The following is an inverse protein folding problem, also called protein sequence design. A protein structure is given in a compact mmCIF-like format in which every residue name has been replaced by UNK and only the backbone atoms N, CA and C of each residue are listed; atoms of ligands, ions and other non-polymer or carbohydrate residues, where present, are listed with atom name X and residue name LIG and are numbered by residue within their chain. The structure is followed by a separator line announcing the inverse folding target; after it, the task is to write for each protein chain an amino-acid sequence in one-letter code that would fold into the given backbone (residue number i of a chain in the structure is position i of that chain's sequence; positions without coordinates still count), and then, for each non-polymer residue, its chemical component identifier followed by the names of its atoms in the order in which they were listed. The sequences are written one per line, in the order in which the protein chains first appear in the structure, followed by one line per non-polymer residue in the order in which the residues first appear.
data_IF_442530056991
#
_entry.id   IF_442530056991
#
_cell.length_a   1.000
_cell.length_b   1.000
_cell.length_c   1.000
_cell.angle_alpha   90.00
_cell.angle_beta   90.00
_cell.angle_gamma   90.00
#
_symmetry.space_group_name_H-M   'P 1'
#
loop_
_entity.id
_entity.type
_entity.pdbx_description
1 polymer ?
#
# COMPACT_ATOMS: atom_id res chain seq x y z
N UNK A 1 19.87 29.38 9.27
CA UNK A 1 19.41 28.97 10.28
C UNK A 1 18.29 29.00 9.65
N UNK A 2 17.68 27.78 9.80
CA UNK A 2 16.25 27.32 9.66
C UNK A 2 15.73 28.42 10.51
N UNK A 3 14.43 29.48 9.99
CA UNK A 3 13.71 30.49 10.49
C UNK A 3 12.92 30.27 11.50
N UNK A 4 12.78 30.44 13.10
CA UNK A 4 12.00 30.08 13.90
C UNK A 4 10.67 29.72 13.48
N UNK A 5 10.06 30.84 12.75
CA UNK A 5 8.60 30.84 11.85
C UNK A 5 8.29 29.73 11.44
N UNK A 6 9.19 28.84 10.47
CA UNK A 6 8.99 27.70 10.11
C UNK A 6 8.78 26.56 10.76
N UNK A 7 8.89 26.56 12.12
CA UNK A 7 9.29 25.50 13.65
C UNK A 7 8.00 25.92 13.54
N UNK A 8 7.57 26.77 14.62
CA UNK A 8 6.47 27.64 15.12
C UNK A 8 5.48 27.22 14.31
N UNK A 9 5.01 27.16 12.58
CA UNK A 9 4.20 26.15 11.86
C UNK A 9 3.79 25.33 12.09
N UNK A 10 4.79 24.36 11.91
CA UNK A 10 4.56 23.17 12.29
C UNK A 10 4.34 23.09 13.19
N UNK A 11 4.18 22.84 14.55
CA UNK A 11 3.66 23.03 16.01
C UNK A 11 1.95 23.73 16.09
N UNK A 12 2.10 24.59 15.29
CA UNK A 12 0.90 25.02 15.42
C UNK A 12 -0.29 23.96 14.20
N UNK A 13 0.47 23.83 13.00
CA UNK A 13 -0.80 23.30 12.58
C UNK A 13 -1.13 21.19 13.34
N UNK A 14 0.08 21.19 13.72
CA UNK A 14 0.04 19.54 14.51
C UNK A 14 -1.06 20.14 15.68
N UNK A 15 -0.58 21.08 16.34
CA UNK A 15 -2.21 21.34 18.01
C UNK A 15 -2.86 21.07 17.30
N UNK A 16 -3.73 21.90 16.04
CA UNK A 16 -4.65 22.36 14.83
C UNK A 16 -5.16 21.04 14.79
N UNK A 17 -4.20 19.77 14.19
CA UNK A 17 -4.76 18.50 13.93
C UNK A 17 -5.30 17.96 15.41
N UNK A 18 -4.52 17.91 16.02
CA UNK A 18 -5.09 17.22 17.64
C UNK A 18 -6.20 17.72 17.89
N UNK A 19 -6.50 19.10 18.57
CA UNK A 19 -7.45 19.74 18.38
C UNK A 19 -9.35 19.65 17.99
N UNK A 20 -8.59 19.32 16.63
CA UNK A 20 -9.75 18.89 15.44
C UNK A 20 -10.17 17.60 15.94
N UNK A 21 -9.35 16.85 16.46
CA UNK A 21 -9.35 15.35 16.18
C UNK A 21 -9.75 14.66 17.92
N UNK A 22 -9.74 15.55 18.99
CA UNK A 22 -10.71 15.44 19.75
C UNK A 22 -12.01 16.46 19.58
N UNK A 23 -12.20 17.47 18.84
CA UNK A 23 -13.61 17.81 18.83
C UNK A 23 -14.43 16.75 17.54
N UNK A 24 -13.71 15.95 16.56
CA UNK A 24 -14.40 15.40 16.31
C UNK A 24 -15.24 13.72 16.95
N UNK A 25 -14.65 13.65 18.05
CA UNK A 25 -15.14 12.27 18.88
C UNK A 25 -16.76 13.08 19.35
N UNK A 26 -17.35 14.04 19.35
CA UNK A 26 -18.63 14.42 19.80
C UNK A 26 -19.22 14.43 18.60
N UNK A 27 -18.63 14.70 17.19
CA UNK A 27 -19.73 14.94 16.11
C UNK A 27 -20.00 13.36 15.38
N UNK A 28 -21.01 13.71 14.69
CA UNK A 28 -22.00 12.65 13.80
C UNK A 28 -21.46 11.80 13.01
N UNK A 29 -21.79 10.89 12.97
CA UNK A 29 -20.86 9.39 12.04
C UNK A 29 -20.04 10.53 11.00
N UNK A 30 -20.83 11.06 10.00
CA UNK A 30 -19.67 11.23 9.05
C UNK A 30 -18.79 11.99 9.06
N UNK A 31 -18.66 12.69 10.08
CA UNK A 31 -17.74 13.92 10.59
C UNK A 31 -16.56 13.14 11.61
N UNK A 32 -17.15 12.47 12.06
CA UNK A 32 -16.20 11.08 13.01
C UNK A 32 -15.42 10.32 11.67
N UNK A 33 -15.91 9.54 11.12
CA UNK A 33 -15.10 9.20 10.16
C UNK A 33 -13.29 9.91 9.80
N UNK A 34 -13.70 11.11 9.33
CA UNK A 34 -12.77 11.92 9.01
C UNK A 34 -11.61 12.26 10.34
N UNK A 35 -12.16 11.61 11.31
CA UNK A 35 -11.05 11.49 12.32
C UNK A 35 -10.05 10.76 12.21
N UNK A 36 -10.25 9.54 11.75
CA UNK A 36 -9.05 8.83 11.06
C UNK A 36 -7.73 9.36 10.14
N UNK A 37 -8.45 10.05 9.37
CA UNK A 37 -7.93 10.85 8.12
C UNK A 37 -6.89 12.06 9.11
N UNK A 38 -7.62 12.96 9.88
CA UNK A 38 -7.18 13.78 11.04
C UNK A 38 -5.83 13.34 11.78
N UNK A 39 -6.50 11.93 12.39
CA UNK A 39 -5.07 11.45 13.08
C UNK A 39 -3.50 10.72 12.92
N UNK A 40 -4.20 9.71 11.26
CA UNK A 40 -2.92 10.22 10.15
C UNK A 40 -2.46 11.36 10.01
N UNK A 41 -3.00 12.44 9.34
CA UNK A 41 -1.99 13.57 9.30
C UNK A 41 -1.71 14.17 10.54
N UNK A 42 -1.81 14.22 11.43
CA UNK A 42 -1.06 14.53 12.42
C UNK A 42 -0.23 13.74 13.33
N UNK A 43 0.11 12.14 13.02
CA UNK A 43 1.14 11.09 13.02
C UNK A 43 2.03 11.31 11.92
N UNK A 44 1.57 11.78 10.87
CA UNK A 44 2.88 12.38 9.77
C UNK A 44 3.68 13.77 10.42
N UNK A 45 2.81 14.79 10.66
CA UNK A 45 3.56 16.11 11.31
C UNK A 45 3.73 15.71 11.97
N UNK A 46 3.77 14.92 13.37
CA UNK A 46 4.49 14.41 14.43
C UNK A 46 5.59 13.62 14.00
N UNK A 47 5.99 12.69 12.49
CA UNK A 47 6.95 12.34 11.92
C UNK A 47 8.15 13.60 11.57
N UNK A 48 7.36 14.63 10.63
CA UNK A 48 8.12 15.75 10.56
C UNK A 48 8.83 16.36 11.87
N UNK A 49 8.07 17.02 12.72
CA UNK A 49 8.61 17.33 13.67
C UNK A 49 9.36 16.47 14.22
N UNK A 50 9.48 15.32 14.84
CA UNK A 50 10.59 14.50 15.50
C UNK A 50 11.73 14.30 14.71
N UNK A 51 11.97 13.80 13.50
CA UNK A 51 12.89 13.63 12.17
C UNK A 51 13.43 14.47 11.86
N UNK A 52 12.64 15.63 11.63
CA UNK A 52 13.34 16.82 10.63
C UNK A 52 13.79 18.09 11.68
N UNK A 53 13.33 18.37 13.16
CA UNK A 53 13.56 19.28 13.79
C UNK A 53 14.64 19.04 14.70
N UNK A 54 14.36 18.01 15.20
CA UNK A 54 15.30 17.56 16.49
C UNK A 54 16.68 16.81 15.98
N UNK A 55 16.77 16.89 14.40
CA UNK A 55 17.96 16.05 14.17
C UNK A 55 18.68 17.32 13.46
N UNK A 56 20.13 17.59 13.95
CA UNK A 56 20.64 18.82 13.78
C UNK A 56 21.46 18.86 12.42
N UNK A 57 21.22 17.08 11.82
CA UNK A 57 21.82 16.80 10.70
C UNK A 57 20.43 16.91 8.80
N UNK A 58 19.43 17.29 9.68
CA UNK A 58 18.21 16.71 9.09
C UNK A 58 18.70 18.68 7.87
N UNK A 59 18.26 18.27 6.85
CA UNK A 59 18.18 19.58 5.66
C UNK A 59 17.55 20.61 5.94
N UNK A 60 16.60 20.58 7.16
CA UNK A 60 16.04 21.81 7.48
C UNK A 60 17.21 22.89 8.26
N UNK A 61 18.20 22.13 8.96
CA UNK A 61 19.50 22.78 9.47
C UNK A 61 20.12 23.45 8.44
N UNK A 62 20.29 22.71 7.40
CA UNK A 62 21.33 23.14 6.22
C UNK A 62 20.94 24.64 5.46
N UNK A 63 22.40 24.65 5.11
CA UNK A 63 22.07 26.69 4.42
C UNK A 63 22.45 26.42 3.06
N UNK A 64 22.52 24.91 2.34
CA UNK A 64 23.06 24.68 1.13
C UNK A 64 21.53 25.05 0.01
N UNK A 65 21.90 25.34 -1.06
CA UNK A 65 20.69 25.31 -2.10
C UNK A 65 19.50 24.36 -2.05
N UNK A 66 20.39 23.37 -2.29
CA UNK A 66 19.55 22.00 -2.54
C UNK A 66 18.37 21.79 -1.44
N UNK A 67 19.22 22.22 0.24
CA UNK A 67 18.44 22.35 1.09
C UNK A 67 17.39 23.57 1.58
N UNK A 68 17.43 24.74 0.73
CA UNK A 68 16.68 25.47 0.51
C UNK A 68 15.35 25.21 0.17
N UNK A 69 15.53 24.62 -1.50
CA UNK A 69 14.18 24.24 -2.13
C UNK A 69 14.00 23.37 -1.24
N UNK A 70 14.58 22.15 -0.87
CA UNK A 70 13.41 21.02 -0.01
C UNK A 70 12.89 21.89 1.49
N UNK A 71 13.24 22.57 1.76
CA UNK A 71 12.49 23.59 2.99
C UNK A 71 11.42 23.93 2.08
N UNK A 72 11.42 24.50 1.02
CA UNK A 72 10.59 25.62 0.20
C UNK A 72 9.44 24.48 0.19
N UNK A 73 9.87 23.28 -0.89
CA UNK A 73 9.05 22.10 -1.01
C UNK A 73 7.97 21.38 0.30
N UNK A 74 8.38 21.09 1.28
CA UNK A 74 8.51 20.75 2.79
C UNK A 74 7.14 21.82 3.11
N UNK A 75 7.49 23.55 3.36
CA UNK A 75 6.49 24.21 3.62
C UNK A 75 5.69 24.33 2.95
N UNK A 76 5.41 24.20 1.66
CA UNK A 76 4.11 24.04 0.51
C UNK A 76 3.28 22.92 1.01
N UNK A 77 4.02 21.46 1.52
CA UNK A 77 3.04 20.36 1.30
C UNK A 77 2.75 20.88 3.42
N UNK A 78 3.71 21.28 3.96
CA UNK A 78 3.00 21.80 5.27
C UNK A 78 1.49 23.04 5.41
N UNK A 79 1.58 23.67 4.17
CA UNK A 79 0.84 24.87 4.23
C UNK A 79 -0.29 24.07 3.24
N UNK A 80 -0.20 23.07 2.57
CA UNK A 80 -1.70 22.31 2.26
C UNK A 80 -2.37 21.47 3.30
N UNK A 81 -1.89 20.69 3.91
CA UNK A 81 -1.92 20.22 5.21
C UNK A 81 -3.10 21.17 6.06
N UNK A 82 -2.34 22.38 6.49
CA UNK A 82 -3.20 23.34 7.16
C UNK A 82 -4.31 23.80 6.56
N UNK A 83 -4.14 24.26 5.52
CA UNK A 83 -5.18 24.46 4.24
C UNK A 83 -6.75 23.76 4.70
N UNK A 84 -5.99 22.16 4.72
CA UNK A 84 -7.14 21.18 5.08
C UNK A 84 -7.55 21.00 5.74
N UNK A 85 -7.02 20.98 6.98
CA UNK A 85 -7.23 20.89 8.61
C UNK A 85 -8.41 22.22 8.57
N UNK A 86 -7.87 23.28 8.44
CA UNK A 86 -8.97 24.77 8.50
C UNK A 86 -10.67 24.64 7.48
N UNK A 87 -10.12 23.54 6.14
CA UNK A 87 -11.42 23.30 5.76
C UNK A 87 -12.45 22.81 6.49
N UNK A 88 -11.61 21.92 7.18
CA UNK A 88 -12.14 20.87 7.92
C UNK A 88 -12.82 21.72 9.69
N UNK A 89 -12.11 22.30 9.97
CA UNK A 89 -12.49 22.75 11.28
C UNK A 89 -13.29 23.89 11.14
N UNK A 90 -13.99 24.12 10.04
CA UNK A 90 -14.52 25.24 9.32
C UNK A 90 -16.04 24.37 9.30
N UNK A 91 -16.03 22.84 8.97
CA UNK A 91 -17.21 22.50 8.67
C UNK A 91 -17.83 21.75 9.83
N UNK A 92 -16.66 21.68 11.09
CA UNK A 92 -17.07 21.36 12.68
C UNK A 92 -17.50 22.57 13.00
N UNK A 93 -17.35 23.85 13.44
CA UNK A 93 -17.86 24.81 13.33
C UNK A 93 -19.33 24.94 13.15
N UNK A 94 -19.26 25.18 12.06
CA UNK A 94 -20.78 25.04 11.09
C UNK A 94 -21.72 24.06 11.84
N UNK A 95 -21.18 22.52 12.20
CA UNK A 95 -22.16 21.75 12.69
C UNK A 95 -22.08 21.74 13.82
N UNK A 96 -21.11 22.07 14.67
CA UNK A 96 -21.75 22.41 16.50
C UNK A 96 -22.64 23.84 16.47
N UNK A 97 -22.21 25.01 15.54
CA UNK A 97 -23.44 25.63 15.64
C UNK A 97 -25.04 25.43 15.59
N UNK A 98 -24.88 24.31 14.74
CA UNK A 98 -26.50 23.86 14.63
C UNK A 98 -26.70 22.72 15.96
N UNK A 99 -26.03 22.25 16.69
CA UNK A 99 -26.38 22.02 17.93
C UNK A 99 -26.97 22.79 18.73
N UNK A 100 -26.56 24.22 18.86
CA UNK A 100 -26.88 25.32 19.87
C UNK A 100 -27.68 26.06 19.28
N UNK A 101 -28.51 26.17 18.39
CA UNK A 101 -29.64 27.27 18.33
C UNK A 101 -30.23 26.30 17.73
N UNK A 102 -31.92 26.68 17.29
CA UNK A 102 -33.08 26.30 16.46
C UNK A 102 -32.36 26.36 15.38
N UNK A 103 -32.28 25.58 14.40
CA UNK A 103 -31.99 25.28 13.07
C UNK A 103 -32.96 25.01 12.37
N UNK A 104 -33.07 26.32 11.02
CA UNK A 104 -34.48 26.10 10.23
C UNK A 104 -34.31 24.43 9.49
N UNK A 105 -35.68 24.02 9.45
CA UNK A 105 -36.04 23.08 8.39
C UNK A 105 -34.78 23.08 7.14
N UNK A 106 -35.04 23.92 6.20
CA UNK A 106 -34.30 24.54 5.47
C UNK A 106 -32.71 23.81 5.86
N UNK A 107 -32.27 24.61 6.81
CA UNK A 107 -30.57 24.53 6.66
C UNK A 107 -30.59 23.27 7.07
N UNK A 108 -31.37 22.10 7.96
CA UNK A 108 -31.17 21.11 8.19
C UNK A 108 -31.50 20.54 6.81
N UNK A 109 -31.88 20.48 5.99
CA UNK A 109 -32.36 19.85 4.84
C UNK A 109 -31.20 20.05 3.28
N UNK A 110 -30.55 21.43 3.99
CA UNK A 110 -29.53 21.58 2.94
C UNK A 110 -28.15 21.65 3.66
N UNK A 111 -27.84 21.35 4.56
CA UNK A 111 -26.99 20.20 5.30
C UNK A 111 -26.92 19.03 5.19
N UNK A 112 -28.06 18.18 4.88
CA UNK A 112 -28.45 17.19 4.42
C UNK A 112 -27.60 16.67 2.59
N UNK A 113 -27.79 17.16 2.18
CA UNK A 113 -27.51 17.26 0.60
C UNK A 113 -25.92 17.94 0.22
N UNK A 114 -26.11 19.48 0.38
CA UNK A 114 -24.61 19.79 0.15
C UNK A 114 -23.53 19.58 1.16
N UNK A 115 -23.95 19.76 2.73
CA UNK A 115 -23.00 19.45 3.89
C UNK A 115 -22.02 18.13 3.28
N UNK A 116 -22.99 17.12 3.48
CA UNK A 116 -22.64 15.88 3.11
C UNK A 116 -21.53 15.48 2.15
N UNK A 117 -21.82 16.51 1.33
CA UNK A 117 -20.63 16.34 -0.52
C UNK A 117 -19.48 17.16 0.30
N UNK A 118 -19.55 18.53 0.67
CA UNK A 118 -18.31 19.42 1.87
C UNK A 118 -17.92 18.41 2.31
N UNK A 119 -18.51 17.47 3.27
CA UNK A 119 -17.61 16.76 4.05
C UNK A 119 -16.87 16.10 3.43
N UNK A 120 -17.50 14.88 2.31
CA UNK A 120 -16.88 14.26 1.13
C UNK A 120 -15.77 15.04 0.45
N UNK A 121 -15.47 16.51 -0.06
CA UNK A 121 -14.65 17.03 -0.28
C UNK A 121 -13.21 17.32 0.98
N UNK A 122 -13.90 17.37 1.74
CA UNK A 122 -12.79 17.89 2.60
C UNK A 122 -11.91 17.12 3.23
N UNK A 123 -12.63 15.53 3.32
CA UNK A 123 -11.90 14.26 3.59
C UNK A 123 -10.83 14.05 2.32
N UNK A 124 -11.66 14.21 1.55
CA UNK A 124 -10.18 14.05 0.01
C UNK A 124 -9.10 14.83 0.31
N UNK A 125 -9.68 16.13 0.30
CA UNK A 125 -8.15 17.20 0.57
C UNK A 125 -7.19 16.55 1.53
N UNK A 126 -7.77 16.23 3.01
CA UNK A 126 -6.91 15.52 4.19
C UNK A 126 -6.22 14.57 3.20
N UNK A 127 -6.88 13.65 2.74
CA UNK A 127 -6.16 12.51 2.40
C UNK A 127 -5.25 13.02 1.38
N UNK A 128 -5.22 13.50 0.49
CA UNK A 128 -4.55 13.72 -0.48
C UNK A 128 -2.71 14.84 0.01
N UNK A 129 -3.45 15.87 1.13
CA UNK A 129 -2.41 16.58 1.41
C UNK A 129 -1.43 15.80 2.56
N UNK A 130 -2.22 14.54 3.05
CA UNK A 130 -1.45 13.42 3.97
C UNK A 130 -0.50 12.80 3.07
N UNK A 131 -1.27 11.83 2.02
CA UNK A 131 -0.74 11.27 1.14
C UNK A 131 0.98 12.04 0.46
N UNK A 132 0.30 13.44 0.71
CA UNK A 132 1.61 14.39 -1.09
C UNK A 132 2.90 14.73 0.35
N UNK A 133 2.48 14.69 1.42
CA UNK A 133 3.28 15.06 2.36
C UNK A 133 4.40 14.04 2.94
N UNK A 134 3.69 12.37 2.76
CA UNK A 134 4.19 10.97 3.21
C UNK A 134 5.00 10.49 1.67
N UNK A 135 4.82 10.87 0.63
CA UNK A 135 4.91 11.41 -0.88
C UNK A 135 6.78 11.99 -0.76
N UNK A 136 6.14 13.04 -0.28
CA UNK A 136 7.60 14.09 0.04
C UNK A 136 8.70 13.45 1.15
N UNK A 137 8.09 12.72 2.21
CA UNK A 137 9.05 12.47 3.31
C UNK A 137 9.90 10.95 2.96
N UNK A 138 9.08 10.29 2.21
CA UNK A 138 9.59 9.05 1.54
C UNK A 138 10.87 9.50 0.49
N UNK A 139 10.77 10.12 -0.31
CA UNK A 139 11.50 10.66 -1.24
C UNK A 139 12.86 11.21 -0.19
N UNK A 140 12.36 11.57 0.36
CA UNK A 140 13.77 12.32 2.00
C UNK A 140 14.21 11.08 2.56
N UNK A 141 13.71 9.79 2.40
CA UNK A 141 13.99 8.69 3.32
C UNK A 141 13.95 8.95 4.72
N UNK A 142 12.91 9.68 5.46
CA UNK A 142 12.14 10.33 6.96
C UNK A 142 11.27 9.10 7.13
N UNK A 143 10.73 8.05 6.64
CA UNK A 143 10.06 7.69 6.59
C UNK A 143 9.75 6.27 7.43
N UNK A 144 10.57 6.14 8.76
CA UNK A 144 10.48 4.81 9.21
C UNK A 144 10.24 4.77 10.51
N UNK A 145 9.95 6.20 10.69
CA UNK A 145 9.29 6.31 12.61
C UNK A 145 7.93 6.17 12.43
N UNK A 146 7.48 7.14 12.32
CA UNK A 146 5.87 7.59 12.49
C UNK A 146 5.27 6.16 11.42
N UNK A 147 5.07 5.26 10.25
CA UNK A 147 4.90 4.42 9.85
C UNK A 147 4.69 3.02 10.42
N UNK A 148 5.94 3.12 11.69
CA UNK A 148 5.71 1.80 12.44
C UNK A 148 5.02 2.28 13.47
N UNK A 149 4.98 3.33 13.97
CA UNK A 149 4.04 4.06 14.96
C UNK A 149 2.52 3.71 14.54
N UNK A 150 2.26 3.99 13.12
CA UNK A 150 0.60 3.90 12.27
C UNK A 150 0.34 2.15 12.36
N UNK A 151 1.73 1.30 12.32
CA UNK A 151 1.42 0.13 12.18
C UNK A 151 1.54 -0.62 13.42
N UNK A 152 1.79 -0.29 14.64
CA UNK A 152 1.81 -0.38 15.83
C UNK A 152 0.40 -0.20 16.21
N UNK A 153 -0.23 1.22 16.08
CA UNK A 153 -1.49 1.45 17.00
C UNK A 153 -2.54 0.65 15.43
N UNK A 154 -2.89 0.56 14.27
CA UNK A 154 -3.61 -0.70 13.36
C UNK A 154 -3.40 -1.66 14.45
N UNK A 155 -2.77 -2.44 14.90
CA UNK A 155 -2.27 -3.10 15.12
C UNK A 155 -2.98 -3.54 16.98
N UNK A 156 -2.83 -2.55 17.50
CA UNK A 156 -3.11 -1.93 19.10
C UNK A 156 -4.26 -2.02 19.17
N UNK A 157 -5.50 -1.30 17.97
CA UNK A 157 -6.57 -1.35 17.47
C UNK A 157 -7.40 -2.95 16.89
N UNK A 158 -6.80 -3.45 16.74
CA UNK A 158 -7.14 -5.31 16.23
C UNK A 158 -7.06 -6.09 17.40
N UNK A 159 -6.21 -5.55 18.49
CA UNK A 159 -5.51 -6.71 19.17
C UNK A 159 -6.79 -6.19 20.28
N UNK A 160 -7.37 -4.49 20.85
CA UNK A 160 -8.17 -4.40 21.20
C UNK A 160 -9.97 -5.06 20.76
N UNK A 161 -9.79 -5.19 19.59
CA UNK A 161 -11.01 -5.53 19.23
C UNK A 161 -11.06 -7.16 19.33
N UNK A 162 -10.02 -7.80 19.18
CA UNK A 162 -9.83 -9.10 19.33
C UNK A 162 -10.27 -9.23 21.20
N UNK A 163 -9.49 -8.57 21.95
CA UNK A 163 -9.78 -8.79 23.25
C UNK A 163 -11.14 -8.65 23.63
N UNK A 164 -11.84 -7.89 22.64
CA UNK A 164 -13.34 -7.41 22.97
C UNK A 164 -14.28 -8.85 22.57
N UNK A 165 -14.02 -9.11 21.35
CA UNK A 165 -14.96 -10.45 21.01
C UNK A 165 -14.52 -11.86 21.65
N UNK A 166 -13.32 -12.10 22.24
CA UNK A 166 -12.73 -12.66 23.66
C UNK A 166 -13.85 -12.56 24.86
N UNK A 167 -13.40 -11.57 24.68
CA UNK A 167 -14.42 -11.08 26.07
C UNK A 167 -16.19 -11.51 26.13
N UNK A 168 -16.77 -11.71 24.59
CA UNK A 168 -18.22 -11.36 24.43
C UNK A 168 -18.80 -12.92 24.69
N UNK A 169 -17.26 -13.63 24.35
CA UNK A 169 -17.46 -15.46 24.07
C UNK A 169 -17.33 -15.78 25.37
N UNK A 170 -16.99 -14.80 26.38
CA UNK A 170 -16.81 -15.69 27.78
C UNK A 170 -18.62 -15.69 28.05
N UNK A 171 -18.75 -17.28 28.75
CA UNK A 171 -20.49 -17.31 28.76
C UNK A 171 -20.53 -16.71 30.21
N UNK A 172 -21.42 -16.01 29.93
CA UNK A 172 -22.25 -14.90 31.49
C UNK A 172 -22.68 -16.24 32.17
N UNK A 173 -21.31 -16.27 33.54
CA UNK A 173 -22.13 -17.25 34.58
C UNK A 173 -23.45 -16.86 34.87
N UNK A 174 -24.49 -17.33 35.00
CA UNK A 174 -25.37 -17.58 35.48
C UNK A 174 -25.21 -17.34 36.98
N UNK A 175 -25.55 -15.70 37.72
CA UNK A 175 -25.92 -15.70 39.16
C UNK A 175 -27.05 -17.10 39.40
N UNK A 176 -26.93 -18.41 39.40
CA UNK A 176 -27.26 -19.50 39.50
C UNK A 176 -27.05 -20.19 41.06
N UNK A 177 -27.43 -19.24 42.10
CA UNK A 177 -27.59 -20.56 43.38
C UNK A 177 -27.15 -22.08 43.42
N UNK A 178 -26.26 -21.98 44.25
CA UNK A 178 -25.64 -23.56 44.28
C UNK A 178 -26.43 -24.50 44.79
N UNK A 179 -26.78 -25.52 44.14
CA UNK A 179 -26.69 -26.77 45.25
C UNK A 179 -25.78 -27.50 44.96
N UNK A 180 -25.34 -28.50 45.45
CA UNK A 180 -24.23 -29.38 45.82
C UNK A 180 -24.12 -30.79 44.79
N UNK A 181 -23.14 -30.70 44.18
CA UNK A 181 -22.51 -32.20 44.02
C UNK A 181 -21.16 -32.30 43.19
N UNK A 182 -20.34 -33.40 44.45
CA UNK A 182 -18.90 -33.46 44.19
C UNK A 182 -18.44 -34.19 42.67
N UNK A 183 -17.92 -33.83 42.02
CA UNK A 183 -17.09 -34.99 41.02
C UNK A 183 -17.11 -35.23 39.68
N UNK A 184 -16.50 -33.94 39.17
CA UNK A 184 -16.13 -34.00 37.75
C UNK A 184 -14.80 -32.96 37.50
N UNK A 185 -14.02 -33.68 36.82
CA UNK A 185 -12.85 -32.92 36.52
C UNK A 185 -12.78 -31.75 35.32
N UNK A 186 -12.71 -30.77 35.82
CA UNK A 186 -13.30 -29.40 34.86
C UNK A 186 -11.81 -29.52 34.09
N UNK A 187 -12.21 -29.61 32.67
CA UNK A 187 -11.32 -29.88 31.29
C UNK A 187 -10.43 -28.64 31.21
N UNK A 188 -9.39 -28.81 32.10
CA UNK A 188 -7.96 -27.32 31.79
C UNK A 188 -7.89 -27.46 30.23
N UNK A 189 -8.70 -26.93 29.41
CA UNK A 189 -8.70 -26.99 27.89
C UNK A 189 -8.69 -25.48 26.91
N UNK A 190 -9.79 -24.90 27.30
CA UNK A 190 -10.12 -23.24 27.05
C UNK A 190 -9.60 -22.35 27.84
N UNK A 191 -8.43 -22.02 28.41
CA UNK A 191 -7.82 -21.36 28.80
C UNK A 191 -7.56 -19.95 27.81
N UNK A 192 -7.89 -19.25 27.14
CA UNK A 192 -7.35 -18.14 26.38
C UNK A 192 -6.22 -17.35 26.99
N UNK A 193 -5.77 -17.58 28.41
CA UNK A 193 -4.39 -17.51 29.04
C UNK A 193 -3.38 -17.86 28.13
N UNK A 194 -2.99 -18.75 27.19
CA UNK A 194 -2.05 -19.03 26.39
C UNK A 194 -2.07 -17.95 25.48
N UNK A 195 -2.83 -17.78 24.44
CA UNK A 195 -3.10 -16.46 23.59
C UNK A 195 -2.62 -15.04 23.86
N UNK A 196 -3.67 -14.92 25.33
CA UNK A 196 -2.66 -13.18 25.55
C UNK A 196 -1.90 -13.20 25.96
N UNK A 197 -0.94 -14.43 26.54
CA UNK A 197 0.63 -14.63 26.76
C UNK A 197 1.02 -14.63 25.56
N UNK A 198 1.30 -15.52 24.72
CA UNK A 198 1.63 -15.56 23.39
C UNK A 198 1.62 -13.70 22.85
N UNK A 199 0.24 -13.10 22.43
CA UNK A 199 0.60 -12.22 22.21
C UNK A 199 1.20 -10.59 22.93
N UNK A 200 0.73 -10.77 24.43
CA UNK A 200 1.41 -9.78 25.15
C UNK A 200 3.06 -10.13 25.11
N UNK A 201 3.84 -11.40 24.94
CA UNK A 201 4.84 -11.53 24.72
C UNK A 201 5.50 -11.09 23.43
N UNK A 202 4.59 -11.28 22.13
CA UNK A 202 4.72 -10.55 20.68
C UNK A 202 5.08 -9.01 21.13
N UNK A 203 4.06 -8.53 21.85
CA UNK A 203 3.94 -6.84 21.97
C UNK A 203 5.38 -6.36 22.61
N UNK A 204 5.64 -7.43 23.50
CA UNK A 204 6.64 -7.37 24.64
C UNK A 204 8.35 -7.02 23.64
N UNK A 205 7.82 -7.79 22.67
CA UNK A 205 9.10 -8.24 21.88
C UNK A 205 9.60 -7.14 21.14
N UNK A 206 8.25 -6.94 20.35
CA UNK A 206 8.11 -5.70 19.53
C UNK A 206 9.00 -4.11 20.20
N UNK A 207 8.37 -4.04 21.39
CA UNK A 207 8.48 -2.95 22.01
C UNK A 207 10.08 -3.21 22.60
N UNK A 208 10.63 -3.85 22.66
CA UNK A 208 12.26 -4.37 23.31
C UNK A 208 12.76 -4.17 21.87
N UNK A 209 12.74 -4.20 20.95
CA UNK A 209 13.13 -4.55 19.51
C UNK A 209 13.06 -2.76 19.45
N UNK A 210 11.99 -2.12 19.44
CA UNK A 210 11.67 -0.66 19.11
C UNK A 210 12.87 0.14 20.07
N UNK A 211 12.72 -0.21 21.44
CA UNK A 211 13.99 0.83 22.26
C UNK A 211 15.24 0.18 22.64
N UNK A 212 15.51 -1.21 21.78
CA UNK A 212 17.04 -1.65 21.25
C UNK A 212 17.51 -0.81 20.04
N UNK A 213 16.19 -0.62 19.10
CA UNK A 213 16.79 0.29 17.93
C UNK A 213 17.14 1.64 18.12
N UNK A 214 16.04 2.34 19.23
CA UNK A 214 16.15 3.51 20.06
C UNK A 214 17.71 3.59 20.32
N UNK A 215 18.07 3.11 21.09
CA UNK A 215 18.93 2.65 22.18
C UNK A 215 20.00 2.26 21.10
N UNK A 216 20.11 1.46 20.01
CA UNK A 216 21.18 1.63 18.73
C UNK A 216 21.56 3.11 18.32
N UNK A 217 20.38 3.55 17.83
CA UNK A 217 20.13 5.06 16.99
C UNK A 217 21.08 5.79 17.74
N UNK A 218 21.26 5.94 19.40
CA UNK A 218 21.65 6.67 20.39
C UNK A 218 23.24 6.36 20.61
N UNK A 219 23.46 5.50 20.80
CA UNK A 219 24.95 4.79 20.46
C UNK A 219 25.35 4.44 19.73
N UNK A 220 25.07 4.56 18.16
CA UNK A 220 25.87 4.33 16.74
C UNK A 220 26.69 5.65 16.97
N UNK A 221 27.69 5.25 17.09
CA UNK A 221 29.22 6.04 16.59
C UNK A 221 29.32 6.53 15.63
N UNK A 222 29.48 7.69 14.79
CA UNK A 222 29.20 8.59 13.90
C UNK A 222 30.59 7.44 13.19
N UNK A 223 30.44 6.57 12.15
CA UNK A 223 31.67 6.33 11.36
C UNK A 223 31.96 5.23 10.34
N UNK A 224 30.92 3.90 11.23
CA UNK A 224 31.21 2.70 10.50
C UNK A 224 29.36 2.06 9.93
N UNK A 225 29.38 1.99 8.74
CA UNK A 225 28.73 1.76 7.95
C UNK A 225 28.33 2.39 6.22
N UNK A 226 29.04 2.55 5.95
CA UNK A 226 28.32 2.62 4.32
C UNK A 226 27.31 1.62 4.11
N UNK A 227 25.93 2.36 3.77
CA UNK A 227 25.09 1.34 3.45
C UNK A 227 25.51 0.23 2.22
N UNK A 228 25.37 -0.71 2.48
CA UNK A 228 25.89 -1.88 1.79
C UNK A 228 24.84 -1.79 0.08
N UNK A 229 25.12 -1.59 -1.15
CA UNK A 229 24.14 -1.58 -2.36
C UNK A 229 23.28 -2.40 -2.08
N UNK A 230 21.97 -2.75 -1.86
CA UNK A 230 20.98 -2.96 -2.04
C UNK A 230 21.13 -3.99 -3.61
N UNK A 231 21.86 -4.76 -3.64
CA UNK A 231 21.48 -6.52 -4.86
C UNK A 231 20.26 -5.56 -5.06
N UNK A 232 20.07 -5.50 -6.63
CA UNK A 232 18.99 -4.74 -7.34
C UNK A 232 18.43 -6.24 -7.32
N UNK A 233 16.95 -6.12 -6.37
CA UNK A 233 15.93 -7.07 -6.95
C UNK A 233 15.79 -7.07 -8.70
N UNK A 234 15.40 -8.30 -9.12
CA UNK A 234 15.61 -8.48 -10.55
C UNK A 234 14.32 -7.45 -10.70
N UNK A 235 14.26 -6.60 -11.53
CA UNK A 235 12.50 -5.88 -11.71
C UNK A 235 12.21 -6.88 -12.79
N UNK A 236 10.87 -7.41 -12.43
CA UNK A 236 10.09 -8.22 -12.61
C UNK A 236 9.58 -7.92 -14.09
N UNK A 237 10.08 -7.21 -14.94
CA UNK A 237 9.54 -7.22 -16.61
C UNK A 237 10.67 -8.95 -16.84
N UNK A 238 10.11 -9.23 -17.69
CA UNK A 238 9.99 -11.08 -18.25
C UNK A 238 10.93 -9.97 -19.43
N UNK A 239 12.32 -10.50 -19.78
CA UNK A 239 12.89 -10.84 -20.64
C UNK A 239 12.39 -10.77 -22.08
N UNK A 240 12.18 -9.56 -22.88
CA UNK A 240 11.67 -9.81 -24.45
C UNK A 240 12.55 -10.10 -24.93
N UNK A 241 12.82 -11.08 -25.82
CA UNK A 241 13.87 -11.69 -26.52
C UNK A 241 13.88 -10.85 -27.68
N UNK A 242 12.95 -10.33 -28.17
CA UNK A 242 13.52 -8.87 -29.18
C UNK A 242 13.58 -7.73 -28.49
N UNK A 243 13.93 -7.45 -26.78
CA UNK A 243 15.05 -6.42 -26.66
C UNK A 243 16.68 -7.09 -26.22
N UNK A 244 15.92 -8.45 -25.61
CA UNK A 244 17.85 -8.82 -25.97
C UNK A 244 18.51 -9.11 -27.09
N UNK A 245 17.77 -9.20 -28.39
CA UNK A 245 18.11 -9.09 -29.32
C UNK A 245 18.56 -7.73 -29.76
N UNK A 246 17.81 -6.46 -29.35
CA UNK A 246 17.91 -5.04 -29.86
C UNK A 246 19.46 -4.85 -29.31
N UNK A 247 20.03 -5.10 -27.85
CA UNK A 247 20.37 -5.05 -27.13
C UNK A 247 21.79 -5.57 -26.89
N UNK A 248 21.77 -6.79 -27.83
CA UNK A 248 23.18 -7.53 -28.73
C UNK A 248 23.61 -6.89 -30.09
N UNK A 249 22.51 -6.15 -30.71
CA UNK A 249 22.62 -5.67 -32.02
C UNK A 249 23.49 -4.38 -31.45
N UNK A 250 22.74 -3.35 -30.37
CA UNK A 250 23.52 -2.75 -30.39
C UNK A 250 25.02 -2.61 -29.47
N UNK A 251 25.04 -3.74 -28.94
CA UNK A 251 26.31 -3.55 -28.40
C UNK A 251 27.20 -4.34 -29.47
N UNK A 252 27.03 -5.32 -30.33
CA UNK A 252 27.89 -5.54 -31.45
C UNK A 252 27.96 -4.57 -32.48
N UNK A 253 27.40 -3.63 -32.50
CA UNK A 253 27.26 -2.05 -33.19
C UNK A 253 28.86 -1.24 -32.75
N UNK A 254 28.15 -1.12 -31.39
CA UNK A 254 29.62 -0.55 -30.72
C UNK A 254 30.48 -0.69 -30.82
N UNK A 255 31.15 -2.32 -30.86
CA UNK A 255 32.61 -2.87 -31.16
C UNK A 255 32.52 -2.65 -32.50
N UNK A 256 32.00 -2.86 -33.54
CA UNK A 256 32.14 -3.08 -35.07
C UNK A 256 32.33 -2.04 -35.70
N UNK A 257 31.73 -0.26 -34.77
CA UNK A 257 32.01 0.78 -35.12
C UNK A 257 33.29 1.37 -35.18
N UNK A 258 34.35 1.24 -35.85
CA UNK A 258 35.53 2.18 -35.30
C UNK A 258 35.98 3.66 -35.15
N UNK A 259 36.45 4.03 -33.81
CA UNK A 259 36.36 4.73 -33.80
C UNK A 259 36.72 6.03 -34.06
N UNK A 260 35.64 7.57 -34.01
CA UNK A 260 35.97 8.51 -35.47
C UNK A 260 37.40 8.95 -34.69
N UNK A 261 38.73 9.12 -35.74
CA UNK A 261 39.70 9.83 -35.72
C UNK A 261 39.92 10.88 -34.97
N UNK A 262 39.84 11.19 -33.63
CA UNK A 262 39.60 12.31 -33.38
C UNK A 262 41.35 12.97 -33.13
N UNK A 263 41.66 13.85 -33.85
CA UNK A 263 42.76 14.34 -33.76
C UNK A 263 42.93 15.09 -32.11
N UNK A 264 44.00 14.97 -31.79
CA UNK A 264 44.07 15.82 -30.29
C UNK A 264 44.54 16.89 -30.93
N UNK A 265 43.51 18.02 -30.36
CA UNK A 265 44.01 19.30 -30.11
C UNK A 265 45.13 19.38 -28.66
N UNK A 266 46.40 20.11 -28.77
CA UNK A 266 47.02 19.81 -27.70
C UNK A 266 46.69 21.11 -27.00
N UNK A 267 46.40 20.78 -25.98
CA UNK A 267 45.91 21.78 -24.57
C UNK A 267 46.75 22.43 -24.04
N UNK A 268 46.89 23.78 -23.78
CA UNK A 268 47.56 24.14 -22.87
C UNK A 268 48.10 23.68 -21.45
N UNK A 269 48.97 23.63 -21.13
CA UNK A 269 49.32 22.90 -20.03
C UNK A 269 48.54 24.08 -18.94
N UNK A 270 47.67 23.88 -17.62
CA UNK A 270 47.04 23.96 -16.35
C UNK A 270 48.16 23.54 -15.70
N UNK A 271 48.77 24.81 -15.21
CA UNK A 271 49.82 25.02 -13.48
C UNK A 271 48.89 24.15 -12.27
N UNK A 272 49.95 23.69 -11.68
CA UNK A 272 49.72 23.55 -10.12
C UNK A 272 48.37 22.39 -10.13
N UNK A 273 49.25 20.55 -10.06
CA UNK A 273 48.99 20.26 -9.25
C UNK A 273 50.56 19.16 -8.97
N UNK A 274 51.16 18.99 -7.66
CA UNK A 274 51.96 18.24 -6.98
C UNK A 274 51.74 17.22 -7.15
N UNK A 275 52.55 16.41 -8.28
CA UNK A 275 52.55 14.89 -8.34
C UNK A 275 52.73 14.11 -7.05
N UNK A 276 51.98 13.57 -6.53
CA UNK A 276 51.62 12.35 -4.86
C UNK A 276 52.10 10.96 -5.94
N UNK A 277 53.03 9.98 -5.35
CA UNK A 277 53.89 8.60 -6.03
C UNK A 277 52.36 8.09 -5.40
N UNK A 278 52.50 7.58 -6.52
CA UNK A 278 51.39 6.27 -6.80
C UNK A 278 51.47 4.97 -6.39
N UNK A 279 51.38 4.65 -5.22
CA UNK A 279 51.32 3.19 -4.75
C UNK A 279 49.84 3.24 -4.25
N UNK A 280 49.26 2.68 -5.68
CA UNK A 280 47.72 2.23 -5.83
C UNK A 280 47.70 0.73 -5.84
N UNK A 281 46.94 -0.26 -5.41
CA UNK A 281 46.70 -1.80 -5.96
C UNK A 281 46.05 -1.40 -6.93
N UNK A 282 46.31 -2.76 -8.20
CA UNK A 282 45.86 -2.57 -9.83
C UNK A 282 44.73 -2.83 -9.13
N UNK A 283 43.48 -2.33 -9.84
CA UNK A 283 42.06 -2.87 -9.91
C UNK A 283 41.39 -4.26 -10.40
N UNK A 284 40.99 -5.03 -9.47
CA UNK A 284 40.50 -6.25 -9.39
C UNK A 284 39.40 -6.47 -10.77
N UNK A 285 39.86 -7.22 -11.47
CA UNK A 285 39.44 -7.43 -13.22
C UNK A 285 38.16 -8.06 -12.44
N UNK A 286 36.50 -7.77 -11.84
CA UNK A 286 35.53 -7.90 -12.52
C UNK A 286 35.46 -9.01 -13.08
N UNK A 287 35.40 -10.37 -13.15
CA UNK A 287 35.00 -11.34 -13.72
C UNK A 287 33.39 -11.22 -13.68
N UNK A 288 32.43 -10.77 -13.88
CA UNK A 288 31.38 -10.79 -13.77
C UNK A 288 30.27 -11.62 -15.01
N UNK A 289 29.03 -12.74 -14.71
CA UNK A 289 27.84 -12.35 -15.61
C UNK A 289 27.56 -13.31 -16.66
N UNK A 290 28.91 -12.86 -17.65
CA UNK A 290 28.49 -13.11 -19.06
C UNK A 290 28.44 -14.95 -19.21
N UNK A 291 28.95 -15.57 -18.44
CA UNK A 291 29.22 -16.90 -18.60
C UNK A 291 28.06 -18.31 -19.00
N UNK A 292 26.78 -17.28 -17.83
CA UNK A 292 25.71 -17.89 -17.78
C UNK A 292 24.27 -17.96 -19.04
N UNK A 293 24.71 -16.61 -19.66
CA UNK A 293 24.17 -16.49 -20.91
C UNK A 293 24.39 -17.74 -22.02
N UNK A 294 25.50 -18.55 -21.96
CA UNK A 294 25.93 -19.33 -23.22
C UNK A 294 25.09 -20.41 -22.97
N UNK A 295 24.03 -20.90 -21.90
CA UNK A 295 23.68 -22.26 -21.97
C UNK A 295 22.19 -21.66 -22.62
N UNK A 296 21.68 -22.27 -24.28
CA UNK A 296 20.10 -21.78 -24.42
C UNK A 296 19.49 -23.23 -23.72
N UNK A 297 18.23 -22.82 -23.34
CA UNK A 297 17.80 -24.20 -22.31
C UNK A 297 17.27 -24.97 -23.74
N UNK A 298 18.23 -25.89 -23.41
CA UNK A 298 17.70 -27.35 -24.38
C UNK A 298 16.67 -28.23 -23.68
N UNK A 299 15.59 -27.55 -23.62
CA UNK A 299 14.32 -28.46 -23.54
C UNK A 299 13.26 -28.02 -24.12
N UNK A 300 13.19 -28.73 -25.52
CA UNK A 300 11.96 -28.69 -26.03
C UNK A 300 11.11 -29.16 -25.01
N UNK A 301 10.36 -28.32 -24.48
CA UNK A 301 9.31 -28.53 -23.34
C UNK A 301 8.51 -28.56 -24.36
N UNK A 302 7.81 -29.98 -23.37
CA UNK A 302 6.06 -30.39 -23.82
C UNK A 302 5.30 -29.31 -23.90
N UNK A 303 4.47 -29.22 -25.06
CA UNK A 303 3.48 -27.70 -25.40
C UNK A 303 3.12 -28.18 -23.95
N UNK A 304 2.37 -27.39 -22.95
CA UNK A 304 1.23 -28.06 -22.15
C UNK A 304 0.24 -27.76 -23.03
N UNK A 305 -0.46 -28.76 -22.82
CA UNK A 305 -1.57 -29.65 -23.27
C UNK A 305 -3.00 -28.76 -23.36
N UNK A 306 -2.81 -28.30 -21.80
CA UNK A 306 -4.39 -27.18 -21.59
C UNK A 306 -4.05 -25.68 -21.64
N UNK A 307 -4.54 -25.04 -22.56
CA UNK A 307 -4.80 -23.79 -22.65
C UNK A 307 -5.42 -22.87 -21.76
N UNK A 308 -5.06 -22.20 -21.02
CA UNK A 308 -5.79 -21.41 -20.43
C UNK A 308 -6.37 -20.12 -20.71
N UNK A 309 -7.54 -19.45 -20.23
CA UNK A 309 -7.84 -17.94 -20.75
C UNK A 309 -8.23 -17.43 -19.40
N UNK A 310 -8.42 -16.16 -19.44
CA UNK A 310 -8.66 -15.32 -18.35
C UNK A 310 -9.94 -14.56 -18.44
N UNK A 311 -10.71 -14.21 -18.00
CA UNK A 311 -11.98 -13.22 -18.02
C UNK A 311 -12.59 -12.59 -16.78
N UNK A 312 -12.63 -11.02 -16.61
CA UNK A 312 -12.85 -10.18 -15.98
C UNK A 312 -14.52 -10.11 -16.27
N UNK A 313 -15.19 -10.81 -15.74
CA UNK A 313 -16.95 -10.77 -15.27
C UNK A 313 -17.56 -9.59 -14.62
N UNK A 314 -18.17 -8.94 -15.41
CA UNK A 314 -18.76 -7.83 -14.54
C UNK A 314 -20.33 -8.35 -14.57
N UNK A 315 -21.22 -8.20 -13.22
CA UNK A 315 -22.60 -8.25 -13.39
C UNK A 315 -22.97 -7.28 -12.45
N UNK A 316 -23.39 -6.16 -13.38
CA UNK A 316 -24.42 -4.98 -12.84
C UNK A 316 -25.97 -5.44 -12.27
N UNK A 317 -25.83 -5.02 -11.17
CA UNK A 317 -27.77 -4.74 -9.96
C UNK A 317 -27.36 -3.33 -10.05
N UNK A 318 -29.04 -3.05 -10.82
CA UNK A 318 -29.69 -1.87 -10.69
C UNK A 318 -29.89 -1.41 -9.06
N UNK A 319 -30.37 -0.71 -9.13
CA UNK A 319 -30.98 -0.30 -7.79
C UNK A 319 -32.04 -0.50 -7.36
N UNK A 320 -32.92 -0.63 -8.57
CA UNK A 320 -34.44 -0.99 -8.70
C UNK A 320 -34.33 -2.75 -8.63
N UNK A 321 -33.42 -3.24 -8.25
CA UNK A 321 -33.16 -5.11 -8.25
C UNK A 321 -33.25 -5.58 -9.72
N UNK A 322 -33.34 -4.96 -10.60
CA UNK A 322 -32.91 -5.28 -12.38
C UNK A 322 -31.26 -6.20 -12.17
N UNK A 323 -30.90 -6.59 -12.98
CA UNK A 323 -29.83 -7.44 -13.52
C UNK A 323 -29.08 -6.96 -14.83
N UNK A 324 -28.45 -6.30 -15.04
CA UNK A 324 -27.64 -6.20 -16.49
C UNK A 324 -27.51 -7.57 -17.41
N UNK A 325 -27.05 -7.14 -18.13
CA UNK A 325 -26.83 -8.41 -18.83
C UNK A 325 -24.90 -8.59 -18.32
N UNK A 326 -24.50 -9.90 -17.90
CA UNK A 326 -23.52 -10.15 -17.75
C UNK A 326 -22.04 -9.31 -18.97
N UNK A 327 -20.84 -8.61 -18.87
CA UNK A 327 -20.10 -8.69 -19.18
C UNK A 327 -18.93 -9.29 -19.36
N UNK A 328 -18.77 -9.48 -20.50
CA UNK A 328 -17.26 -10.78 -20.49
C UNK A 328 -15.93 -10.05 -20.62
N UNK A 329 -15.08 -9.78 -20.13
CA UNK A 329 -13.96 -8.99 -20.95
C UNK A 329 -12.83 -9.77 -20.98
N UNK A 330 -11.83 -10.28 -21.88
CA UNK A 330 -11.07 -11.01 -21.36
C UNK A 330 -9.55 -10.45 -21.33
N UNK A 331 -9.16 -10.99 -20.50
CA UNK A 331 -7.64 -10.74 -20.55
C UNK A 331 -6.63 -11.38 -20.45
N UNK A 332 -5.60 -10.63 -21.44
CA UNK A 332 -4.70 -11.34 -22.21
C UNK A 332 -3.55 -11.38 -20.94
N UNK A 333 -2.88 -12.69 -20.77
CA UNK A 333 -1.60 -13.16 -19.92
C UNK A 333 -1.01 -14.01 -20.52
N UNK A 334 0.80 -14.46 -20.18
CA UNK A 334 0.92 -15.79 -20.77
C UNK A 334 0.78 -16.64 -19.98
N UNK A 335 0.55 -17.99 -20.76
CA UNK A 335 0.21 -19.30 -20.03
C UNK A 335 0.55 -19.75 -18.82
N UNK A 336 1.72 -19.62 -18.72
CA UNK A 336 2.39 -20.30 -17.21
C UNK A 336 1.76 -19.01 -16.13
N UNK A 337 1.80 -17.77 -16.50
CA UNK A 337 1.03 -17.20 -15.47
C UNK A 337 -0.54 -17.11 -15.30
N UNK A 338 -1.37 -17.90 -16.48
CA UNK A 338 -2.62 -17.75 -15.77
C UNK A 338 -2.97 -19.23 -15.29
N UNK A 339 -1.94 -19.82 -15.49
CA UNK A 339 -1.63 -21.62 -14.67
C UNK A 339 -1.39 -21.33 -13.28
N UNK A 340 0.06 -20.09 -13.03
CA UNK A 340 0.00 -20.11 -11.71
C UNK A 340 -1.21 -19.49 -11.14
N UNK A 341 -1.91 -18.41 -11.70
CA UNK A 341 -3.16 -17.48 -11.55
C UNK A 341 -4.48 -18.87 -10.88
N UNK A 342 -4.56 -19.41 -11.82
CA UNK A 342 -5.55 -20.98 -11.15
C UNK A 342 -5.40 -21.29 -10.30
N UNK A 343 -4.43 -21.84 -10.06
CA UNK A 343 -3.37 -22.34 -9.05
C UNK A 343 -3.92 -21.84 -7.55
N UNK A 344 -3.31 -20.11 -7.20
CA UNK A 344 -3.32 -19.42 -6.09
C UNK A 344 -5.13 -19.14 -6.37
N UNK A 345 -6.03 -18.65 -7.04
CA UNK A 345 -7.55 -18.72 -7.20
C UNK A 345 -7.64 -19.94 -6.92
N UNK A 346 -7.52 -21.58 -6.98
CA UNK A 346 -8.37 -22.58 -6.37
C UNK A 346 -7.86 -22.91 -5.22
N UNK A 347 -6.53 -22.03 -4.59
CA UNK A 347 -6.12 -22.34 -2.84
C UNK A 347 -6.43 -21.29 -2.19
N UNK A 348 -6.51 -20.04 -2.35
CA UNK A 348 -7.56 -18.95 -2.25
C UNK A 348 -8.70 -19.28 -1.95
N UNK A 349 -9.64 -19.81 -2.94
CA UNK A 349 -11.30 -20.60 -2.61
C UNK A 349 -11.33 -21.10 -1.12
N UNK A 350 -10.46 -22.16 -0.96
CA UNK A 350 -10.44 -23.27 0.41
C UNK A 350 -10.95 -22.33 1.63
N UNK A 351 -9.64 -21.31 1.36
CA UNK A 351 -10.10 -20.12 2.76
C UNK A 351 -10.78 -18.57 2.67
N UNK A 352 -10.67 -18.12 1.52
CA UNK A 352 -11.51 -17.11 1.30
C UNK A 352 -13.21 -16.87 0.56
N UNK A 353 -14.32 -16.47 1.17
CA UNK A 353 -15.81 -16.83 1.12
C UNK A 353 -15.78 -16.00 -0.46
N UNK A 354 -14.62 -15.15 -1.00
CA UNK A 354 -14.71 -14.58 -2.33
C UNK A 354 -14.33 -15.43 -3.38
N UNK A 355 -13.74 -16.83 -3.13
CA UNK A 355 -13.63 -17.67 -3.92
C UNK A 355 -14.89 -17.95 -4.71
N UNK A 356 -14.54 -18.36 -6.28
CA UNK A 356 -15.64 -19.10 -6.95
C UNK A 356 -15.58 -20.06 -6.87
N UNK A 357 -16.95 -20.83 -7.21
CA UNK A 357 -17.36 -22.43 -7.61
C UNK A 357 -17.87 -22.26 -8.73
N UNK A 358 -17.44 -23.93 -9.94
CA UNK A 358 -18.42 -23.91 -10.59
C UNK A 358 -19.83 -23.43 -11.20
N UNK A 359 -20.32 -23.72 -9.84
CA UNK A 359 -21.97 -23.34 -9.40
C UNK A 359 -22.09 -21.83 -9.30
N UNK A 360 -21.31 -21.15 -9.40
CA UNK A 360 -21.56 -19.94 -9.63
C UNK A 360 -22.45 -19.58 -11.13
N UNK A 361 -23.09 -18.95 -11.06
CA UNK A 361 -24.59 -18.25 -12.28
C UNK A 361 -23.30 -17.33 -12.93
N UNK A 362 -22.54 -16.31 -12.86
CA UNK A 362 -21.38 -16.09 -13.86
C UNK A 362 -20.29 -17.12 -14.49
N UNK A 363 -19.98 -18.16 -14.14
CA UNK A 363 -18.73 -19.02 -14.34
C UNK A 363 -20.01 -20.01 -15.44
N UNK A 364 -21.04 -20.20 -14.57
CA UNK A 364 -21.82 -20.68 -15.91
C UNK A 364 -22.55 -20.26 -17.24
N UNK A 365 -22.52 -18.97 -16.98
CA UNK A 365 -23.04 -18.11 -18.11
C UNK A 365 -21.76 -18.06 -19.07
N UNK A 366 -20.50 -17.91 -18.39
CA UNK A 366 -19.53 -17.57 -19.08
C UNK A 366 -18.95 -18.90 -19.88
N UNK A 367 -19.18 -20.57 -19.41
CA UNK A 367 -18.73 -21.15 -19.74
C UNK A 367 -19.59 -21.84 -20.67
N UNK A 368 -21.14 -21.59 -20.60
CA UNK A 368 -21.88 -21.67 -21.75
C UNK A 368 -21.76 -20.93 -22.85
N UNK A 369 -21.21 -19.55 -23.03
CA UNK A 369 -21.13 -18.65 -24.17
C UNK A 369 -20.02 -19.25 -24.50
N UNK A 370 -19.05 -19.73 -23.70
CA UNK A 370 -17.31 -20.05 -24.55
C UNK A 370 -17.72 -21.21 -25.24
N UNK A 371 -18.36 -22.16 -24.64
CA UNK A 371 -18.53 -23.61 -24.96
C UNK A 371 -19.25 -23.68 -26.38
N UNK A 372 -20.28 -22.43 -26.49
CA UNK A 372 -21.32 -22.33 -27.95
C UNK A 372 -20.70 -21.57 -28.61
N UNK A 373 -19.26 -21.06 -28.40
CA UNK A 373 -18.67 -20.30 -29.73
C UNK A 373 -18.01 -21.81 -29.87
N UNK A 374 -17.20 -22.71 -29.22
CA UNK A 374 -16.21 -23.72 -29.41
C UNK A 374 -17.06 -24.81 -30.34
N UNK A 375 -18.26 -25.14 -30.14
CA UNK A 375 -18.86 -26.12 -30.53
C UNK A 375 -19.28 -25.56 -31.85
N UNK A 376 -19.83 -24.49 -32.14
CA UNK A 376 -19.68 -23.53 -33.66
C UNK A 376 -18.60 -23.49 -34.40
N UNK A 377 -17.13 -23.71 -33.64
CA UNK A 377 -16.00 -24.11 -34.66
C UNK A 377 -15.81 -25.79 -34.62
N UNK A 378 -16.78 -26.40 -34.71
CA UNK A 378 -16.37 -28.06 -34.33
C UNK A 378 -15.58 -28.38 -33.68
N UNK A 379 -14.93 -27.39 -32.45
CA UNK A 379 -14.07 -27.86 -31.95
C UNK A 379 -14.41 -28.93 -30.90
N UNK A 380 -13.64 -30.23 -30.84
CA UNK A 380 -13.88 -31.49 -30.21
C UNK A 380 -13.60 -31.16 -28.39
N UNK A 381 -13.08 -29.71 -28.24
CA UNK A 381 -12.59 -29.69 -26.94
C UNK A 381 -13.12 -28.16 -26.09
N UNK A 382 -13.36 -28.80 -25.15
CA UNK A 382 -14.50 -28.30 -24.33
C UNK A 382 -13.95 -26.95 -22.68
N UNK A 383 -14.05 -25.68 -22.45
CA UNK A 383 -13.83 -25.36 -21.56
C UNK A 383 -14.47 -25.39 -20.57
N UNK A 384 -13.47 -25.59 -19.65
CA UNK A 384 -13.79 -25.98 -18.14
C UNK A 384 -13.35 -24.76 -16.58
N UNK A 385 -13.95 -24.62 -15.90
CA UNK A 385 -13.75 -24.16 -15.05
C UNK A 385 -12.33 -24.59 -14.25
N UNK A 386 -11.33 -23.66 -14.20
CA UNK A 386 -10.31 -23.85 -13.24
C UNK A 386 -10.03 -23.22 -11.71
N UNK A 387 -10.20 -21.35 -11.83
CA UNK A 387 -10.37 -21.57 -10.75
C UNK A 387 -10.86 -19.69 -10.71
N UNK A 388 -11.55 -19.02 -9.85
CA UNK A 388 -12.04 -17.45 -9.90
C UNK A 388 -12.04 -16.69 -8.78
N UNK A 389 -12.13 -15.38 -8.41
CA UNK A 389 -12.27 -14.86 -7.02
C UNK A 389 -13.00 -13.83 -7.58
N UNK A 390 -14.08 -13.25 -6.68
CA UNK A 390 -14.24 -11.77 -6.73
C UNK A 390 -13.36 -11.05 -6.48
N UNK A 391 -13.32 -9.92 -7.26
CA UNK A 391 -11.96 -8.55 -6.98
C UNK A 391 -12.14 -7.38 -6.35
N UNK A 392 -13.70 -6.91 -6.49
CA UNK A 392 -14.49 -6.10 -5.96
C UNK A 392 -15.58 -5.20 -6.72
N UNK A 393 -16.37 -4.52 -5.77
CA UNK A 393 -17.76 -4.07 -6.43
C UNK A 393 -17.77 -2.92 -6.22
N UNK A 394 -17.94 -2.12 -7.57
CA UNK A 394 -17.24 -0.98 -8.24
C UNK A 394 -19.14 0.01 -8.32
N UNK A 395 -19.03 0.95 -7.93
CA UNK A 395 -20.14 1.53 -7.86
C UNK A 395 -19.75 2.06 -9.45
N UNK A 396 -20.97 1.97 -10.03
CA UNK A 396 -21.12 2.51 -11.17
C UNK A 396 -21.17 4.22 -11.63
N UNK A 397 -20.63 4.93 -12.40
CA UNK A 397 -20.10 6.44 -12.51
C UNK A 397 -21.95 6.88 -11.89
N UNK A 398 -22.77 6.28 -11.99
CA UNK A 398 -24.20 7.46 -11.76
C UNK A 398 -24.82 7.48 -10.11
N UNK A 399 -24.02 6.53 -9.49
CA UNK A 399 -24.33 5.33 -8.54
C UNK A 399 -25.66 4.54 -8.58
N UNK A 400 -26.39 4.40 -9.44
CA UNK A 400 -27.62 3.78 -9.96
C UNK A 400 -27.39 1.94 -10.30
N UNK A 401 -26.13 1.62 -10.60
CA UNK A 401 -25.61 0.22 -10.29
C UNK A 401 -24.38 0.06 -9.92
N UNK A 402 -24.93 -1.30 -8.90
CA UNK A 402 -23.59 -2.08 -8.53
C UNK A 402 -23.02 -3.25 -9.14
N UNK A 403 -21.48 -2.66 -9.98
CA UNK A 403 -21.01 -3.65 -10.56
C UNK A 403 -19.86 -4.61 -9.75
N UNK A 404 -20.18 -5.64 -9.75
CA UNK A 404 -20.02 -7.26 -8.94
C UNK A 404 -18.85 -7.25 -10.51
N UNK A 405 -17.26 -7.25 -9.84
CA UNK A 405 -16.54 -7.47 -10.88
C UNK A 405 -15.51 -8.72 -10.41
N UNK A 406 -15.85 -10.33 -10.97
CA UNK A 406 -15.35 -11.22 -10.91
C UNK A 406 -13.61 -11.25 -12.03
N UNK A 407 -12.85 -12.31 -11.42
CA UNK A 407 -12.02 -12.29 -12.13
C UNK A 407 -11.99 -14.56 -12.33
N UNK A 408 -12.02 -14.63 -13.54
CA UNK A 408 -12.47 -16.16 -13.90
C UNK A 408 -11.11 -16.56 -15.18
N UNK A 409 -10.49 -17.36 -14.31
CA UNK A 409 -10.08 -18.59 -15.03
C UNK A 409 -10.26 -19.67 -15.42
N UNK A 410 -10.25 -19.91 -16.76
CA UNK A 410 -10.65 -21.23 -18.13
C UNK A 410 -9.78 -21.87 -18.30
N UNK A 411 -9.99 -23.04 -18.46
CA UNK A 411 -9.16 -24.29 -19.08
C UNK A 411 -9.94 -24.74 -20.02
N UNK A 412 -9.22 -24.92 -20.95
CA UNK A 412 -9.16 -25.78 -22.36
C UNK A 412 -9.04 -27.54 -22.64
N UNK A 413 -9.73 -28.17 -22.84
CA UNK A 413 -9.75 -29.39 -22.46
C UNK A 413 -10.18 -30.54 -23.18
#
# INVERSE_FOLDING_TARGET
MAALGDIATIAHVLKRAYALYDGCRSAPEEIFLAREHIHAMALCLEGVSSDLYTNPRSFVHQTTCAAKVRQHALKVHIASCDRSLHRMESLLKKYQGFKGKHVSLWDKFRWSTQGKKEIAESKADLVVSTVTLDMFLSKESLNVLWKLESMIEALTARISMFETLLAQTAPAHTTGRATLAPGRPRGRRDSNVGRTLVVSLVLARLRKVLLSYRRKKKNARPGQGRPRPLTRTPSGFKASPARTALMHTYASNLITTPPPTYFPHPRPPSPDFPVLPTTFPRPIRRSSSLQNIQHPPTSKGEQPKDLYACYRIGIGTLAFGGKTAPQFLRHRRGQAQLAKMAQIFSEAAGYDSKGLTEGDKRVKLLLRDMNKIEGKKGGRRKWYFAAGRVVGVDGGRTGMVCVEKAVVVVVRR
#
